data_IF_675018416273
#
_entry.id   IF_675018416273
#
_cell.length_a   1.000
_cell.length_b   1.000
_cell.length_c   1.000
_cell.angle_alpha   90.00
_cell.angle_beta   90.00
_cell.angle_gamma   90.00
#
_symmetry.space_group_name_H-M   'P 1'
#
loop_
_entity.id
_entity.type
_entity.pdbx_description
1 polymer ?
#
# COMPACT_ATOMS: atom_id res chain seq x y z
N UNK A 1 -6.32 -12.35 -28.29
CA UNK A 1 -8.07 -12.70 -28.20
C UNK A 1 -7.81 -13.86 -26.81
N UNK A 2 -6.95 -15.03 -27.13
CA UNK A 2 -7.16 -15.92 -25.88
C UNK A 2 -6.59 -15.54 -24.61
N UNK A 3 -5.02 -15.00 -24.49
CA UNK A 3 -5.09 -14.46 -23.62
C UNK A 3 -4.97 -13.53 -22.75
N UNK A 4 -5.78 -12.45 -23.36
CA UNK A 4 -6.52 -11.33 -23.01
C UNK A 4 -7.85 -11.76 -22.57
N UNK A 5 -8.68 -12.39 -22.68
CA UNK A 5 -9.94 -13.07 -22.12
C UNK A 5 -9.26 -13.80 -20.77
N UNK A 6 -8.44 -14.75 -21.16
CA UNK A 6 -7.79 -15.32 -19.50
C UNK A 6 -7.08 -14.04 -18.57
N UNK A 7 -6.55 -12.94 -18.83
CA UNK A 7 -6.25 -12.05 -18.31
C UNK A 7 -7.30 -11.53 -17.86
N UNK A 8 -8.46 -10.84 -18.85
CA UNK A 8 -9.65 -10.48 -17.94
C UNK A 8 -10.67 -11.15 -16.62
N UNK A 9 -10.71 -13.05 -17.37
CA UNK A 9 -10.92 -13.84 -15.72
C UNK A 9 -9.81 -13.64 -14.54
N UNK A 10 -8.71 -13.65 -14.99
CA UNK A 10 -7.87 -13.76 -13.42
C UNK A 10 -8.61 -12.50 -12.90
N UNK A 11 -8.11 -11.33 -13.46
CA UNK A 11 -8.58 -10.35 -13.23
C UNK A 11 -9.60 -9.54 -12.19
N UNK A 12 -11.02 -10.49 -12.88
CA UNK A 12 -11.80 -10.72 -11.90
C UNK A 12 -11.98 -11.70 -10.88
N UNK A 13 -11.19 -12.71 -11.18
CA UNK A 13 -11.22 -13.98 -9.72
C UNK A 13 -9.99 -13.02 -8.67
N UNK A 14 -9.65 -12.45 -8.95
CA UNK A 14 -8.24 -11.50 -8.34
C UNK A 14 -9.23 -10.20 -7.71
N UNK A 15 -10.49 -9.31 -7.98
CA UNK A 15 -11.49 -8.72 -7.65
C UNK A 15 -12.29 -9.42 -6.90
N UNK A 16 -12.64 -10.62 -6.64
CA UNK A 16 -14.07 -11.86 -5.98
C UNK A 16 -13.09 -11.63 -5.10
N UNK A 17 -11.62 -12.55 -4.82
CA UNK A 17 -11.03 -12.85 -3.89
C UNK A 17 -10.61 -11.51 -2.79
N UNK A 18 -10.26 -10.25 -3.33
CA UNK A 18 -10.35 -9.16 -2.52
C UNK A 18 -11.52 -9.06 -1.40
N UNK A 19 -12.98 -8.95 -2.35
CA UNK A 19 -13.87 -8.90 -1.79
C UNK A 19 -14.32 -9.90 -0.14
N UNK A 20 -14.01 -11.15 -0.54
CA UNK A 20 -14.54 -12.48 0.21
C UNK A 20 -13.55 -12.30 0.92
N UNK A 21 -11.87 -11.91 1.03
CA UNK A 21 -10.86 -11.76 2.27
C UNK A 21 -11.42 -10.65 2.95
N UNK A 22 -11.62 -9.71 2.01
CA UNK A 22 -11.96 -8.40 3.19
C UNK A 22 -13.39 -8.88 4.44
N UNK A 23 -14.68 -9.32 3.95
CA UNK A 23 -15.82 -9.41 4.37
C UNK A 23 -15.50 -10.88 5.30
N UNK A 24 -14.63 -11.74 4.80
CA UNK A 24 -14.27 -12.44 5.97
C UNK A 24 -13.02 -13.21 6.50
N UNK A 25 -12.08 -12.30 6.58
CA UNK A 25 -11.15 -12.85 6.59
C UNK A 25 -10.30 -13.83 6.10
N UNK A 26 -9.10 -13.98 6.39
CA UNK A 26 -8.30 -15.09 5.68
C UNK A 26 -9.23 -16.49 5.94
N UNK A 27 -8.85 -16.79 7.13
CA UNK A 27 -9.34 -18.46 7.71
C UNK A 27 -10.52 -18.17 6.91
N UNK A 28 -11.77 -17.39 7.43
CA UNK A 28 -13.18 -18.02 6.93
C UNK A 28 -13.87 -18.21 5.03
N UNK A 29 -12.38 -17.40 4.79
CA UNK A 29 -12.51 -17.35 3.07
C UNK A 29 -12.29 -18.53 2.32
N UNK A 30 -13.46 -19.19 1.16
CA UNK A 30 -13.10 -20.41 0.60
C UNK A 30 -13.14 -20.26 -0.78
N UNK A 31 -12.11 -20.96 -1.39
CA UNK A 31 -11.97 -21.11 -3.14
C UNK A 31 -13.70 -21.22 -3.99
N UNK A 32 -14.62 -21.93 -2.78
CA UNK A 32 -15.83 -21.48 -3.66
C UNK A 32 -16.52 -20.27 -3.31
N UNK A 33 -16.50 -19.82 -2.84
CA UNK A 33 -17.05 -18.14 -2.50
C UNK A 33 -16.34 -17.45 -3.26
N UNK A 34 -14.91 -17.32 -3.64
CA UNK A 34 -14.86 -16.48 -4.25
C UNK A 34 -15.43 -17.31 -6.00
N UNK A 35 -15.26 -18.80 -6.26
CA UNK A 35 -15.40 -18.81 -7.76
C UNK A 35 -17.48 -18.15 -7.70
N UNK A 36 -18.21 -18.17 -6.67
CA UNK A 36 -19.58 -18.12 -6.91
C UNK A 36 -19.62 -16.09 -6.75
N UNK A 37 -18.65 -15.71 -5.39
CA UNK A 37 -18.68 -13.82 -6.28
C UNK A 37 -17.78 -13.80 -7.66
N UNK A 38 -17.01 -13.93 -7.88
CA UNK A 38 -16.29 -14.17 -9.74
C UNK A 38 -17.43 -14.50 -10.51
N UNK A 39 -18.46 -15.31 -10.86
CA UNK A 39 -19.18 -15.69 -11.57
C UNK A 39 -18.29 -16.99 -11.99
N UNK A 40 -17.32 -17.63 -11.79
CA UNK A 40 -17.01 -18.68 -12.25
C UNK A 40 -16.51 -20.26 -11.52
N UNK A 41 -16.54 -21.04 -12.42
CA UNK A 41 -15.95 -22.10 -11.68
C UNK A 41 -15.11 -22.12 -10.49
N UNK A 42 -14.96 -23.23 -10.19
CA UNK A 42 -13.98 -23.95 -9.01
C UNK A 42 -12.36 -24.06 -9.71
N UNK A 43 -12.60 -24.66 -11.03
CA UNK A 43 -11.42 -25.00 -11.58
C UNK A 43 -10.63 -23.08 -12.23
N UNK A 44 -11.70 -22.74 -12.64
CA UNK A 44 -10.61 -21.32 -13.07
C UNK A 44 -9.96 -20.61 -12.15
N UNK A 45 -10.85 -20.31 -10.66
CA UNK A 45 -10.19 -19.85 -9.26
C UNK A 45 -9.06 -20.67 -9.24
N UNK A 46 -8.99 -22.24 -9.21
CA UNK A 46 -7.57 -22.47 -8.79
C UNK A 46 -6.43 -22.38 -10.06
N UNK A 47 -6.68 -21.97 -11.15
CA UNK A 47 -5.99 -21.33 -12.45
C UNK A 47 -5.51 -19.99 -12.18
N UNK A 48 -5.81 -19.58 -11.19
CA UNK A 48 -5.42 -18.19 -11.13
C UNK A 48 -4.35 -18.53 -9.75
N UNK A 49 -4.70 -19.39 -8.96
CA UNK A 49 -3.46 -19.50 -7.52
C UNK A 49 -4.69 -20.51 -6.44
N UNK A 50 -3.39 -20.96 -5.68
CA UNK A 50 -3.98 -21.58 -4.33
C UNK A 50 -4.21 -20.56 -3.62
N UNK A 51 -4.97 -20.35 -2.11
CA UNK A 51 -5.80 -19.23 -1.67
C UNK A 51 -4.53 -18.28 -0.93
N UNK A 52 -3.47 -18.58 -0.53
CA UNK A 52 -2.37 -17.36 -0.27
C UNK A 52 -1.64 -16.78 -1.74
N UNK A 53 -1.46 -17.52 -3.05
CA UNK A 53 -1.59 -16.83 -4.10
C UNK A 53 -2.47 -15.88 -4.62
N UNK A 54 -3.85 -15.98 -4.21
CA UNK A 54 -4.47 -15.31 -4.62
C UNK A 54 -5.19 -13.95 -3.56
N UNK A 55 -4.74 -14.38 -1.98
CA UNK A 55 -4.30 -13.27 -1.60
C UNK A 55 -3.74 -12.08 -1.77
N UNK A 56 -2.62 -12.83 -1.77
CA UNK A 56 -1.08 -11.66 -2.58
C UNK A 56 -1.79 -10.94 -3.85
N UNK A 57 -2.46 -11.50 -4.79
CA UNK A 57 -2.66 -10.94 -5.88
C UNK A 57 -3.89 -10.19 -5.75
N UNK A 58 -4.77 -10.05 -4.77
CA UNK A 58 -5.74 -9.42 -4.49
C UNK A 58 -5.58 -8.04 -3.49
N UNK A 59 -4.58 -8.38 -2.91
CA UNK A 59 -3.37 -7.58 -1.57
C UNK A 59 -2.37 -6.51 -3.19
N UNK A 60 -2.13 -7.17 -3.87
CA UNK A 60 -1.21 -6.13 -4.78
C UNK A 60 -2.24 -5.70 -5.78
N UNK A 61 -2.99 -6.23 -6.24
CA UNK A 61 -4.51 -5.46 -6.97
C UNK A 61 -5.06 -4.50 -6.11
N UNK A 62 -5.43 -4.29 -4.90
CA UNK A 62 -5.78 -3.41 -4.20
C UNK A 62 -5.02 -2.09 -4.12
N UNK A 63 -3.68 -2.32 -4.12
CA UNK A 63 -2.48 -1.35 -3.68
C UNK A 63 -2.02 -0.77 -5.27
N UNK A 64 -2.34 -1.41 -6.03
CA UNK A 64 -2.01 -0.84 -7.17
C UNK A 64 -2.94 -0.22 -8.45
N UNK A 65 -4.28 -0.46 -7.38
CA UNK A 65 -5.73 0.00 -8.26
C UNK A 65 -5.36 2.09 -8.35
N UNK A 66 -4.44 2.37 -9.34
CA UNK A 66 -4.24 3.70 -9.26
C UNK A 66 -4.95 4.53 -10.13
N UNK A 67 -6.63 3.83 -10.79
CA UNK A 67 -7.54 4.26 -11.41
C UNK A 67 -8.29 4.99 -10.12
N UNK A 68 -8.16 4.79 -9.16
CA UNK A 68 -9.14 5.49 -7.81
C UNK A 68 -8.25 6.68 -6.98
N UNK A 69 -7.07 7.08 -7.24
CA UNK A 69 -6.64 8.45 -6.83
C UNK A 69 -6.87 9.52 -7.10
N UNK A 70 -7.78 10.09 -6.94
CA UNK A 70 -7.53 12.06 -7.57
C UNK A 70 -6.53 11.92 -8.05
N UNK A 71 -5.18 11.97 -7.41
CA UNK A 71 -3.95 12.50 -7.35
C UNK A 71 -3.26 11.71 -8.56
N UNK A 72 -3.78 10.65 -9.26
CA UNK A 72 -3.08 10.00 -10.65
C UNK A 72 -2.09 9.47 -11.02
N UNK A 73 -1.19 9.82 -9.80
CA UNK A 73 0.57 9.98 -10.15
C UNK A 73 1.00 8.75 -9.27
N UNK A 74 1.81 7.57 -10.03
CA UNK A 74 2.75 6.51 -9.72
C UNK A 74 4.17 7.14 -8.94
N UNK A 75 4.41 6.48 -8.22
CA UNK A 75 5.75 7.06 -7.21
C UNK A 75 6.94 7.18 -8.20
N UNK A 76 6.76 6.40 -9.38
CA UNK A 76 7.80 6.89 -10.25
C UNK A 76 7.60 8.62 -10.78
N UNK A 77 6.78 8.88 -11.15
CA UNK A 77 6.79 10.01 -11.76
C UNK A 77 6.40 10.92 -10.44
N UNK A 78 6.27 10.95 -9.06
CA UNK A 78 6.22 11.70 -8.01
C UNK A 78 7.73 11.88 -7.70
N UNK A 79 8.68 10.87 -7.81
CA UNK A 79 10.04 11.19 -7.66
C UNK A 79 10.59 11.93 -8.51
N UNK A 80 9.91 12.23 -9.60
CA UNK A 80 10.70 12.85 -10.71
C UNK A 80 10.41 14.95 -10.12
N UNK A 81 9.45 14.51 -9.31
CA UNK A 81 9.16 16.25 -8.85
C UNK A 81 10.46 16.53 -8.19
N UNK A 82 10.72 18.16 -8.90
CA UNK A 82 11.96 18.78 -8.76
C UNK A 82 11.95 19.74 -6.87
N UNK A 83 11.06 20.54 -6.66
CA UNK A 83 10.59 20.78 -5.01
C UNK A 83 9.96 19.62 -4.28
N UNK A 84 11.11 19.42 -3.43
CA UNK A 84 11.28 18.49 -2.41
C UNK A 84 9.89 18.20 -1.18
N UNK A 85 9.29 19.97 -1.70
CA UNK A 85 7.88 19.74 -0.48
C UNK A 85 7.12 19.03 -1.23
N UNK A 86 6.86 19.68 -2.35
CA UNK A 86 5.56 19.46 -3.30
C UNK A 86 5.69 17.49 -3.49
N UNK A 87 6.59 17.09 -3.52
CA UNK A 87 7.47 15.57 -3.75
C UNK A 87 6.81 15.54 -2.28
N UNK A 88 6.48 15.67 -1.25
CA UNK A 88 6.48 15.03 -0.25
C UNK A 88 4.71 15.34 -0.03
N UNK A 89 4.13 16.11 -0.53
CA UNK A 89 2.98 16.25 -0.38
C UNK A 89 2.27 15.43 -0.63
N UNK A 90 2.67 15.53 -2.17
CA UNK A 90 2.49 14.30 -3.34
C UNK A 90 1.98 12.60 -2.88
N UNK A 91 3.60 12.52 -2.61
CA UNK A 91 3.77 11.02 -1.59
C UNK A 91 3.23 11.22 -0.38
N UNK A 92 2.65 11.94 -0.02
CA UNK A 92 1.61 11.79 1.38
C UNK A 92 0.49 11.55 1.21
N UNK A 93 0.28 12.30 -0.05
CA UNK A 93 -1.53 12.24 -0.53
C UNK A 93 -1.41 10.58 -1.33
N UNK A 94 -0.76 10.23 -2.01
CA UNK A 94 -0.54 8.85 -2.82
C UNK A 94 -0.44 7.90 -1.55
N UNK A 95 0.18 8.16 -0.52
CA UNK A 95 -0.16 7.03 0.65
C UNK A 95 -1.04 6.91 1.42
N UNK A 96 -1.07 7.88 1.91
CA UNK A 96 -2.96 8.12 2.60
C UNK A 96 -3.70 7.16 1.68
N UNK A 97 -3.64 7.23 0.35
CA UNK A 97 -4.96 7.30 -0.24
C UNK A 97 -4.87 5.18 -0.40
N UNK A 98 -3.20 4.82 -0.29
CA UNK A 98 -3.06 3.93 -0.42
C UNK A 98 -3.52 2.81 0.40
N UNK A 99 -2.91 3.75 1.77
CA UNK A 99 -3.51 3.21 3.13
C UNK A 99 -4.84 2.72 2.83
N UNK A 100 -5.41 3.66 2.63
CA UNK A 100 -6.90 3.60 2.94
C UNK A 100 -7.59 2.31 2.38
N UNK A 101 -6.77 2.28 0.73
CA UNK A 101 -7.59 1.31 -0.28
C UNK A 101 -7.13 -0.17 0.35
N UNK A 102 -6.00 -0.30 1.19
CA UNK A 102 -5.34 -1.55 1.15
C UNK A 102 -5.90 -1.90 2.64
N UNK A 103 -6.49 -1.15 3.17
CA UNK A 103 -6.33 -1.27 5.13
C UNK A 103 -7.18 -2.25 5.14
N UNK A 104 -8.45 -3.06 4.81
CA UNK A 104 -9.31 -4.24 5.03
C UNK A 104 -8.17 -5.52 4.84
N UNK A 105 -7.81 -5.40 3.52
CA UNK A 105 -6.78 -6.48 3.23
C UNK A 105 -5.59 -6.73 4.00
N UNK A 106 -5.13 -5.39 4.22
CA UNK A 106 -3.87 -5.29 5.46
C UNK A 106 -4.44 -5.69 6.91
N UNK A 107 -5.43 -5.62 7.29
CA UNK A 107 -5.76 -5.77 8.70
C UNK A 107 -5.91 -7.65 8.69
N UNK A 108 -6.27 -8.11 7.94
CA UNK A 108 -6.05 -9.72 7.68
C UNK A 108 -5.20 -10.24 7.13
N UNK A 109 -4.06 -9.58 6.61
CA UNK A 109 -2.88 -10.06 6.61
C UNK A 109 -1.82 -10.07 7.95
N UNK A 110 -1.77 -9.19 8.49
CA UNK A 110 -1.24 -8.58 9.80
C UNK A 110 -2.14 -10.18 10.85
N UNK A 111 -3.22 -10.27 11.22
CA UNK A 111 -3.76 -11.34 11.56
C UNK A 111 -3.71 -12.85 11.16
N UNK A 112 -3.62 -13.13 9.87
CA UNK A 112 -3.42 -14.63 9.51
C UNK A 112 -1.56 -15.06 9.17
N UNK A 113 -0.95 -13.65 9.35
CA UNK A 113 0.86 -13.84 9.18
C UNK A 113 1.55 -14.94 10.32
N UNK A 114 0.34 -14.70 11.57
CA UNK A 114 1.33 -15.59 12.94
C UNK A 114 0.88 -16.89 12.49
N UNK A 115 0.15 -17.22 11.62
CA UNK A 115 -0.41 -18.28 11.33
C UNK A 115 -0.39 -19.25 10.17
N UNK A 116 -0.03 -18.80 8.66
CA UNK A 116 0.09 -19.19 7.73
C UNK A 116 1.35 -18.89 7.18
N UNK A 117 2.97 -19.31 6.53
CA UNK A 117 3.53 -19.06 6.11
C UNK A 117 4.06 -18.61 4.95
N UNK A 118 3.19 -18.79 4.22
CA UNK A 118 2.42 -17.76 2.98
C UNK A 118 2.58 -16.22 3.65
N UNK A 119 1.19 -16.00 4.24
CA UNK A 119 0.91 -14.67 4.56
C UNK A 119 2.22 -13.84 5.29
N UNK A 120 2.79 -15.17 6.02
CA UNK A 120 4.57 -14.43 6.60
C UNK A 120 5.20 -13.59 5.98
N UNK A 121 5.18 -14.55 4.74
CA UNK A 121 6.19 -14.34 3.98
C UNK A 121 5.67 -12.50 2.69
N UNK A 122 4.52 -12.87 2.87
CA UNK A 122 4.22 -11.87 1.67
C UNK A 122 4.04 -10.49 3.21
N UNK A 123 3.98 -10.45 4.31
CA UNK A 123 3.94 -9.67 5.08
C UNK A 123 5.47 -9.02 5.17
N UNK A 124 6.29 -9.77 5.66
CA UNK A 124 7.71 -9.22 5.01
C UNK A 124 8.35 -8.19 3.93
N UNK A 125 7.60 -9.52 2.70
CA UNK A 125 8.21 -8.31 1.45
C UNK A 125 6.98 -7.26 1.53
N UNK A 126 6.56 -6.93 2.31
CA UNK A 126 6.07 -5.72 2.19
C UNK A 126 6.20 -4.86 3.04
N UNK A 127 6.88 -4.96 4.05
CA UNK A 127 7.60 -4.37 4.50
C UNK A 127 9.04 -3.87 4.07
N UNK A 128 9.26 -4.80 3.38
CA UNK A 128 10.88 -4.79 2.92
C UNK A 128 10.43 -3.57 1.40
N UNK A 129 9.63 -3.96 0.64
CA UNK A 129 8.74 -2.93 -0.37
C UNK A 129 8.25 -0.98 0.32
N UNK A 130 8.08 -1.22 1.21
CA UNK A 130 8.14 -0.15 1.92
C UNK A 130 9.14 0.55 2.43
N UNK A 131 10.36 0.04 2.83
CA UNK A 131 12.04 0.39 3.16
C UNK A 131 12.32 1.02 1.87
N UNK A 132 12.56 -0.40 0.77
CA UNK A 132 12.94 0.57 -0.32
C UNK A 132 12.40 1.68 -1.07
N UNK A 133 11.36 2.34 -0.60
CA UNK A 133 10.33 3.00 -1.42
C UNK A 133 10.64 4.24 -0.37
N UNK A 134 10.51 4.09 1.40
CA UNK A 134 11.37 5.25 1.86
C UNK A 134 12.66 5.52 1.17
N UNK A 135 13.48 4.99 0.94
CA UNK A 135 15.09 4.91 0.66
C UNK A 135 15.02 5.90 -0.69
N UNK A 136 13.87 5.54 -1.65
CA UNK A 136 13.85 5.95 -2.74
C UNK A 136 13.92 7.49 -2.70
N UNK A 137 12.63 7.56 -1.87
CA UNK A 137 12.21 9.46 -1.72
C UNK A 137 13.53 9.92 -0.76
N UNK A 138 13.90 9.52 0.05
CA UNK A 138 14.95 10.05 1.08
C UNK A 138 15.90 10.49 0.13
N UNK A 139 16.45 9.43 -1.35
CA UNK A 139 17.75 9.63 -2.22
C UNK A 139 17.25 10.99 -2.98
N UNK A 140 15.72 10.92 -3.94
CA UNK A 140 15.53 11.83 -4.10
C UNK A 140 15.64 13.39 -3.72
N UNK A 141 15.23 13.55 -2.12
CA UNK A 141 15.52 14.62 -1.45
C UNK A 141 17.20 14.84 -1.25
N UNK A 142 17.60 14.08 -1.45
CA UNK A 142 18.74 14.28 -1.15
C UNK A 142 20.03 14.89 -1.91
N UNK A 143 19.45 13.99 -3.40
CA UNK A 143 19.74 14.92 -4.64
C UNK A 143 19.57 16.47 -4.34
N UNK A 144 18.46 16.66 -4.44
CA UNK A 144 18.28 18.36 -4.28
C UNK A 144 19.18 19.02 -3.41
N UNK A 145 19.74 18.66 -2.45
CA UNK A 145 20.62 18.90 -1.11
C UNK A 145 19.76 19.89 -0.01
N UNK A 146 18.25 19.16 -0.22
CA UNK A 146 16.98 19.68 0.97
C UNK A 146 17.03 18.97 1.73
N UNK A 147 17.76 17.68 2.16
CA UNK A 147 17.60 16.96 3.22
C UNK A 147 18.25 17.47 4.47
N UNK A 148 17.42 17.54 5.33
CA UNK A 148 17.85 18.03 6.69
C UNK A 148 19.77 17.75 7.33
N UNK A 149 19.96 18.72 7.49
CA UNK A 149 21.49 18.40 7.81
C UNK A 149 21.75 17.59 9.57
N UNK A 150 20.89 17.65 9.91
CA UNK A 150 20.83 17.62 11.13
C UNK A 150 20.66 15.52 11.26
N UNK A 151 19.85 15.36 10.30
CA UNK A 151 19.43 13.28 9.82
C UNK A 151 20.46 13.12 8.85
N UNK A 152 21.24 11.84 8.92
CA UNK A 152 21.53 11.25 7.96
C UNK A 152 20.83 10.50 7.16
N UNK A 153 20.92 9.67 5.58
CA UNK A 153 19.90 9.64 4.93
C UNK A 153 19.84 8.20 5.60
N UNK A 154 20.07 7.40 5.84
CA UNK A 154 19.81 6.23 6.50
C UNK A 154 19.01 6.12 7.39
N UNK A 155 19.25 6.75 8.96
CA UNK A 155 18.29 6.86 10.18
C UNK A 155 16.98 8.01 9.16
N UNK A 156 16.92 9.00 7.97
CA UNK A 156 15.80 9.82 7.67
C UNK A 156 14.97 8.32 6.74
N UNK A 157 15.70 7.67 5.76
CA UNK A 157 14.96 6.61 5.36
C UNK A 157 14.07 5.40 6.87
N UNK A 158 14.76 5.29 7.64
CA UNK A 158 14.00 4.31 8.73
C UNK A 158 12.76 5.59 9.48
N UNK A 159 13.31 6.46 9.91
CA UNK A 159 12.13 7.60 9.92
C UNK A 159 10.65 7.65 9.17
N UNK A 160 11.06 7.79 7.39
CA UNK A 160 10.35 7.75 6.52
C UNK A 160 9.35 6.41 6.61
N UNK A 161 9.97 5.15 6.82
CA UNK A 161 9.47 3.90 6.96
C UNK A 161 8.69 3.56 7.96
N UNK A 162 8.67 4.19 8.79
CA UNK A 162 8.26 4.22 10.13
C UNK A 162 6.68 4.97 9.80
N UNK A 163 7.06 5.94 9.44
CA UNK A 163 5.75 6.82 9.07
C UNK A 163 4.54 6.23 7.79
N UNK A 164 5.42 5.44 7.15
CA UNK A 164 4.70 4.55 5.94
C UNK A 164 3.76 3.43 6.88
N UNK A 165 4.04 3.32 7.85
CA UNK A 165 3.37 1.64 8.79
C UNK A 165 1.76 2.41 8.53
N UNK A 166 0.66 1.20 8.18
CA UNK A 166 -0.59 1.03 8.48
C UNK A 166 -1.19 1.21 9.33
N UNK A 167 -0.10 1.34 10.79
CA UNK A 167 -0.61 1.20 12.07
C UNK A 167 -1.04 2.74 12.16
N UNK A 168 -0.32 3.47 11.51
CA UNK A 168 -0.57 5.10 11.68
C UNK A 168 -1.67 5.17 11.37
N UNK A 169 -2.37 4.85 10.36
CA UNK A 169 -3.40 5.29 9.67
C UNK A 169 -4.61 4.31 10.67
N UNK A 170 -4.98 3.26 11.18
CA UNK A 170 -5.31 2.64 11.45
C UNK A 170 -5.67 3.06 12.86
N UNK A 171 -4.95 3.51 13.33
CA UNK A 171 -4.59 4.30 15.07
C UNK A 171 -5.64 5.76 15.03
N UNK A 172 -4.90 6.65 14.00
CA UNK A 172 -5.55 8.13 13.97
C UNK A 172 -7.12 8.04 12.96
N UNK A 173 -7.10 7.48 12.39
CA UNK A 173 -8.83 7.72 11.49
C UNK A 173 -9.30 6.17 11.72
N UNK A 174 -8.97 5.48 12.32
CA UNK A 174 -10.34 4.08 12.69
C UNK A 174 -10.33 4.00 14.45
N UNK A 175 -9.16 4.26 15.21
CA UNK A 175 -9.42 4.18 16.46
C UNK A 175 -9.77 5.40 17.31
N UNK A 176 -9.03 6.74 16.64
CA UNK A 176 -9.31 7.92 17.05
C UNK A 176 -10.39 8.91 16.21
N UNK A 177 -10.58 8.29 15.00
CA UNK A 177 -12.01 9.04 14.22
C UNK A 177 -11.82 10.30 13.45
N UNK A 178 -9.69 10.44 12.88
CA UNK A 178 -9.64 11.49 12.42
C UNK A 178 -10.78 11.02 11.07
N UNK A 179 -10.62 12.37 10.12
CA UNK A 179 -11.18 12.14 8.92
C UNK A 179 -9.97 12.14 7.60
N UNK A 180 -10.05 11.13 6.83
CA UNK A 180 -8.92 10.93 5.71
C UNK A 180 -8.36 12.33 5.66
N UNK A 181 -8.98 13.00 5.22
CA UNK A 181 -8.49 14.66 4.73
C UNK A 181 -7.26 14.83 6.07
N UNK A 182 -7.51 14.75 7.48
CA UNK A 182 -6.51 15.12 8.62
C UNK A 182 -5.33 14.09 8.43
N UNK A 183 -5.59 13.18 8.41
CA UNK A 183 -4.59 12.06 8.52
C UNK A 183 -3.84 12.52 6.96
N UNK A 184 -4.32 12.68 6.09
CA UNK A 184 -3.06 13.11 4.81
C UNK A 184 -2.32 14.42 4.96
N UNK A 185 -3.33 15.57 5.83
CA UNK A 185 -2.47 16.86 5.92
C UNK A 185 -1.19 16.66 6.88
N UNK A 186 -1.37 15.63 7.88
CA UNK A 186 -0.79 15.63 9.38
C UNK A 186 0.34 14.36 8.33
N UNK A 187 0.27 13.85 7.76
CA UNK A 187 1.23 12.81 7.23
C UNK A 187 2.07 13.78 6.35
N UNK A 188 1.33 14.42 5.43
CA UNK A 188 2.76 15.35 4.84
C UNK A 188 3.40 16.07 5.33
N UNK A 189 2.74 16.92 6.67
CA UNK A 189 3.67 17.87 7.65
C UNK A 189 4.30 17.18 7.98
N UNK A 190 4.22 15.74 8.83
CA UNK A 190 4.99 15.12 9.69
C UNK A 190 6.56 14.58 9.19
N UNK A 191 6.33 13.91 7.31
CA UNK A 191 7.25 13.74 6.63
C UNK A 191 8.23 15.60 6.24
N UNK A 192 7.29 16.81 5.94
CA UNK A 192 8.49 17.40 5.95
C UNK A 192 9.08 18.27 6.86
N UNK A 193 8.47 17.94 7.98
CA UNK A 193 8.95 18.57 9.21
C UNK A 193 10.19 17.77 9.51
N UNK A 194 10.26 16.12 9.68
CA UNK A 194 11.39 15.07 10.10
C UNK A 194 12.46 15.44 8.84
N UNK A 195 12.22 15.53 7.29
CA UNK A 195 13.49 14.99 6.15
C UNK A 195 13.31 17.01 6.11
N UNK A 196 12.64 17.61 5.75
CA UNK A 196 13.16 18.73 4.92
C UNK A 196 14.26 19.89 6.64
N UNK A 197 15.12 20.78 6.13
CA UNK A 197 15.49 21.98 6.37
C UNK A 197 14.07 23.05 7.15
N UNK A 198 13.74 23.77 8.36
CA UNK A 198 13.24 24.60 8.02
C UNK A 198 13.15 25.89 6.82
N UNK A 199 12.19 26.68 6.72
CA UNK A 199 12.40 27.75 5.80
C UNK A 199 12.84 28.59 6.68
N UNK A 200 13.83 29.15 6.71
CA UNK A 200 14.20 30.49 7.70
C UNK A 200 13.72 31.56 6.86
N UNK A 201 12.29 32.15 7.40
CA UNK A 201 11.53 33.21 7.08
C UNK A 201 12.63 34.54 7.24
#
# INVERSE_FOLDING_TARGET
MREEAARRTRDIVVRAAAEVFAERGYAGATIDQIATCASVSRPTVFAAGNKAQLFALAHQFVADDSGATEAGSTIAEILTIADPRLLLEQFAANTAAVMRRVRPLQVVLEQAAGTDPDLADLLQSTQRNLLETAGCVVAAIEATGSLRQSIQAEAATDVLWLQLQHTNYQRLVDERGWRHQDFEHWHATAMITTLLEPKHE
#
